data_IF_873567993526
#
_entry.id   IF_873567993526
#
_cell.length_a   1.000
_cell.length_b   1.000
_cell.length_c   1.000
_cell.angle_alpha   90.00
_cell.angle_beta   90.00
_cell.angle_gamma   90.00
#
_symmetry.space_group_name_H-M   'P 1'
#
loop_
_entity.id
_entity.type
_entity.pdbx_description
1 polymer ?
#
# COMPACT_ATOMS: atom_id res chain seq x y z
N UNK A 1 31.18 10.50 -2.60
CA UNK A 1 30.92 10.35 -0.99
C UNK A 1 29.47 11.27 -0.85
N UNK A 2 28.27 10.29 -1.42
CA UNK A 2 26.99 10.30 -1.29
C UNK A 2 26.07 9.47 -0.68
N UNK A 3 26.26 8.10 -0.39
CA UNK A 3 25.88 7.09 0.96
C UNK A 3 25.66 7.69 2.23
N UNK A 4 26.05 8.10 2.89
CA UNK A 4 25.64 8.02 4.67
C UNK A 4 24.75 8.76 4.50
N UNK A 5 24.37 9.73 4.16
CA UNK A 5 23.36 10.46 4.89
C UNK A 5 21.77 9.99 4.42
N UNK A 6 21.46 9.40 3.63
CA UNK A 6 20.21 8.79 3.65
C UNK A 6 19.64 7.85 4.45
N UNK A 7 20.61 6.99 5.58
CA UNK A 7 19.94 6.51 6.54
C UNK A 7 20.55 7.15 8.07
N UNK A 8 21.09 8.60 8.22
CA UNK A 8 21.17 8.89 9.33
C UNK A 8 19.72 9.52 10.01
N UNK A 9 18.71 9.68 9.32
CA UNK A 9 17.81 10.45 10.02
C UNK A 9 16.58 9.52 10.74
N UNK A 10 16.73 8.16 10.53
CA UNK A 10 15.53 7.50 11.28
C UNK A 10 16.60 7.14 12.52
N UNK A 11 17.68 6.88 12.48
CA UNK A 11 18.42 6.83 13.54
C UNK A 11 18.94 8.19 15.01
N UNK A 12 18.53 9.62 14.52
CA UNK A 12 18.95 10.10 15.06
C UNK A 12 17.28 10.62 16.22
N UNK A 13 17.15 9.81 17.06
CA UNK A 13 15.56 9.92 17.45
C UNK A 13 15.91 9.64 19.09
N UNK A 14 17.31 9.27 19.48
CA UNK A 14 17.11 8.36 20.74
C UNK A 14 18.47 9.48 21.17
N UNK A 15 18.47 10.81 21.71
CA UNK A 15 19.12 11.30 22.56
C UNK A 15 18.38 12.68 23.21
N UNK A 16 17.49 12.18 24.42
CA UNK A 16 17.21 13.33 25.47
C UNK A 16 17.48 12.73 26.20
N UNK A 17 18.17 13.68 26.96
CA UNK A 17 19.43 13.66 28.39
C UNK A 17 18.10 13.47 29.37
N UNK A 18 18.48 12.32 29.67
CA UNK A 18 17.75 11.61 31.05
C UNK A 18 18.18 11.95 32.59
N UNK A 19 17.76 12.98 33.26
CA UNK A 19 18.80 13.38 34.44
C UNK A 19 18.03 12.52 35.52
N UNK A 20 19.29 11.61 36.24
CA UNK A 20 18.93 10.98 37.46
C UNK A 20 18.58 11.92 38.44
N UNK A 21 17.36 11.63 39.34
CA UNK A 21 17.42 11.80 40.58
C UNK A 21 17.07 10.72 41.20
N UNK A 22 18.22 10.34 42.60
CA UNK A 22 17.81 9.53 43.28
C UNK A 22 17.39 10.37 44.71
N UNK A 23 16.30 9.59 45.54
CA UNK A 23 16.22 9.74 47.00
C UNK A 23 15.04 8.64 47.58
N UNK A 24 15.13 8.06 48.28
CA UNK A 24 15.77 6.90 49.22
C UNK A 24 13.92 6.01 49.59
N UNK A 25 14.49 4.54 49.73
CA UNK A 25 13.90 3.93 50.55
C UNK A 25 13.71 4.32 51.97
N UNK A 26 12.21 3.90 52.09
CA UNK A 26 11.91 4.08 53.42
C UNK A 26 10.86 2.25 53.61
N UNK A 27 11.28 1.43 54.70
CA UNK A 27 11.09 -0.08 55.28
C UNK A 27 10.47 0.54 56.29
N UNK A 28 8.97 -0.10 56.77
CA UNK A 28 8.72 -0.75 58.06
C UNK A 28 8.00 -1.89 57.57
N UNK A 29 8.14 -3.06 58.24
CA UNK A 29 7.86 -4.05 58.14
C UNK A 29 7.10 -4.63 59.32
N UNK A 30 6.54 -5.51 59.86
CA UNK A 30 6.34 -6.66 60.49
C UNK A 30 5.00 -7.48 61.16
N UNK A 31 5.25 -8.52 60.80
CA UNK A 31 3.99 -9.50 61.33
C UNK A 31 2.07 -9.35 61.53
N UNK A 32 1.40 -10.70 61.19
CA UNK A 32 1.99 -12.51 61.32
C UNK A 32 0.16 -12.34 61.06
N UNK A 33 0.17 -13.99 60.56
CA UNK A 33 -1.04 -14.73 60.81
C UNK A 33 -1.38 -15.29 59.73
N UNK A 34 -0.63 -17.12 60.14
CA UNK A 34 -1.41 -18.36 59.59
C UNK A 34 -2.90 -18.04 59.84
N UNK A 35 -3.59 -18.92 58.97
CA UNK A 35 -4.51 -20.38 59.66
C UNK A 35 -5.01 -20.95 57.91
N UNK A 36 -4.17 -22.23 58.02
CA UNK A 36 -5.03 -22.89 57.02
C UNK A 36 -6.49 -23.40 56.83
N UNK A 37 -7.20 -23.74 55.71
CA UNK A 37 -7.63 -25.03 55.69
C UNK A 37 -7.79 -25.73 54.72
N UNK A 38 -7.92 -26.97 54.89
CA UNK A 38 -7.99 -27.59 53.27
C UNK A 38 -9.97 -28.06 53.20
N UNK A 39 -10.00 -28.59 52.03
CA UNK A 39 -11.41 -29.80 51.47
C UNK A 39 -12.11 -29.71 50.46
N UNK A 40 -11.56 -30.13 49.18
CA UNK A 40 -11.79 -31.50 48.72
C UNK A 40 -13.05 -31.24 47.74
N UNK A 41 -12.51 -31.92 46.41
CA UNK A 41 -13.54 -32.90 45.37
C UNK A 41 -15.08 -33.11 45.53
N UNK A 42 -15.56 -32.42 44.45
CA UNK A 42 -16.87 -33.25 43.62
C UNK A 42 -17.06 -33.00 42.89
N UNK A 43 -16.77 -33.40 41.28
CA UNK A 43 -16.90 -34.69 40.91
C UNK A 43 -18.52 -34.86 40.29
N UNK A 44 -18.58 -34.95 38.84
CA UNK A 44 -19.38 -35.65 37.89
C UNK A 44 -19.21 -35.38 36.22
N UNK A 45 -19.02 -36.17 35.93
CA UNK A 45 -19.02 -36.51 34.03
C UNK A 45 -20.50 -37.10 33.92
N UNK A 46 -21.57 -37.15 32.95
CA UNK A 46 -21.90 -38.40 32.69
C UNK A 46 -22.24 -37.96 31.28
N UNK A 47 -22.48 -39.27 30.04
CA UNK A 47 -22.08 -39.03 28.80
C UNK A 47 -23.62 -39.55 28.08
N UNK A 48 -23.30 -39.43 27.12
CA UNK A 48 -24.01 -40.48 26.06
C UNK A 48 -25.44 -40.83 25.95
N UNK A 49 -26.02 -40.81 24.55
CA UNK A 49 -26.78 -41.21 23.62
C UNK A 49 -27.82 -41.61 23.16
N UNK A 50 -28.53 -41.37 21.93
CA UNK A 50 -29.44 -41.79 21.47
C UNK A 50 -29.93 -41.45 20.02
N UNK A 51 -30.09 -42.57 18.90
CA UNK A 51 -29.68 -42.90 17.46
C UNK A 51 -30.81 -42.13 16.84
N UNK A 52 -30.73 -42.30 15.68
CA UNK A 52 -31.97 -42.96 14.02
C UNK A 52 -33.54 -42.80 14.63
N UNK A 53 -33.82 -42.03 12.96
CA UNK A 53 -34.91 -42.85 12.55
C UNK A 53 -35.16 -41.93 11.19
N UNK A 54 -35.03 -42.65 10.39
CA UNK A 54 -34.88 -42.30 8.70
C UNK A 54 -36.58 -42.08 8.32
N UNK A 55 -37.14 -41.51 7.62
CA UNK A 55 -38.51 -42.02 7.15
C UNK A 55 -38.34 -41.89 5.33
N UNK A 56 -38.31 -42.50 4.69
CA UNK A 56 -38.44 -42.10 3.08
C UNK A 56 -39.94 -42.58 2.55
N UNK A 57 -40.32 -41.55 1.59
CA UNK A 57 -41.36 -41.46 0.60
C UNK A 57 -41.06 -40.88 -0.51
N UNK A 58 -40.58 -41.83 -1.55
CA UNK A 58 -40.94 -41.88 -2.66
C UNK A 58 -42.60 -41.98 -3.57
N UNK A 59 -42.30 -40.59 -4.54
CA UNK A 59 -42.56 -40.95 -6.17
C UNK A 59 -42.90 -39.80 -6.56
N UNK A 60 -42.59 -40.24 -8.42
CA UNK A 60 -42.63 -39.61 -9.12
C UNK A 60 -42.20 -38.32 -9.72
N UNK A 61 -41.62 -39.10 -10.95
CA UNK A 61 -41.03 -38.37 -12.23
C UNK A 61 -42.09 -37.59 -12.84
N UNK A 62 -42.55 -36.32 -13.31
CA UNK A 62 -43.30 -35.88 -14.48
C UNK A 62 -42.59 -34.82 -14.45
N UNK A 63 -42.21 -34.84 -15.96
CA UNK A 63 -41.53 -33.40 -16.97
C UNK A 63 -42.85 -32.67 -17.24
N UNK A 64 -41.69 -31.29 -16.04
CA UNK A 64 -42.59 -29.88 -16.50
C UNK A 64 -40.74 -29.16 -17.37
N UNK A 65 -41.38 -28.68 -18.41
CA UNK A 65 -40.32 -27.51 -19.37
C UNK A 65 -40.16 -26.81 -18.88
N UNK A 66 -39.35 -26.08 -17.49
CA UNK A 66 -39.50 -24.99 -17.15
C UNK A 66 -38.07 -24.23 -18.27
N UNK A 67 -38.41 -23.71 -19.42
CA UNK A 67 -37.04 -22.95 -19.98
C UNK A 67 -37.40 -21.23 -19.63
N UNK A 68 -36.44 -21.72 -18.07
CA UNK A 68 -35.82 -20.25 -17.54
C UNK A 68 -35.16 -20.17 -16.37
N UNK A 69 -33.79 -20.58 -16.92
CA UNK A 69 -32.55 -20.22 -16.16
C UNK A 69 -31.37 -20.49 -16.99
N UNK A 70 -31.12 -19.76 -17.71
CA UNK A 70 -29.96 -19.28 -18.83
C UNK A 70 -29.42 -17.89 -19.11
N UNK A 71 -29.80 -17.31 -17.88
CA UNK A 71 -29.08 -15.68 -18.23
C UNK A 71 -28.64 -15.42 -16.20
N UNK A 72 -27.31 -16.06 -16.02
CA UNK A 72 -27.49 -16.06 -14.83
C UNK A 72 -26.00 -16.13 -14.87
N UNK A 73 -25.08 -16.08 -15.66
CA UNK A 73 -23.24 -16.21 -14.99
C UNK A 73 -22.81 -15.94 -16.33
N UNK A 74 -22.82 -14.64 -16.75
CA UNK A 74 -21.34 -14.47 -17.77
C UNK A 74 -21.70 -12.87 -17.92
N UNK A 75 -21.65 -11.75 -16.94
CA UNK A 75 -20.76 -10.69 -17.11
C UNK A 75 -19.38 -10.81 -17.03
N UNK A 76 -18.64 -11.85 -18.56
CA UNK A 76 -17.26 -12.02 -18.31
C UNK A 76 -16.85 -10.01 -18.49
N UNK A 77 -15.92 -10.11 -17.59
CA UNK A 77 -14.94 -8.91 -17.71
C UNK A 77 -14.97 -7.88 -19.03
N UNK A 78 -15.36 -7.23 -18.86
CA UNK A 78 -14.90 -6.71 -20.95
C UNK A 78 -13.77 -6.08 -20.37
N UNK A 79 -12.84 -5.68 -21.63
CA UNK A 79 -11.57 -4.97 -21.37
C UNK A 79 -12.09 -3.91 -21.77
N UNK A 80 -11.08 -2.26 -21.33
CA UNK A 80 -11.83 -0.83 -22.22
C UNK A 80 -11.41 -0.64 -23.51
N UNK A 81 -11.51 0.13 -24.48
CA UNK A 81 -11.50 -0.30 -25.69
C UNK A 81 -9.96 0.15 -25.54
N UNK A 82 -9.09 -1.00 -26.71
CA UNK A 82 -7.50 -1.03 -26.57
C UNK A 82 -7.07 0.17 -27.59
N UNK A 83 -8.07 1.05 -28.48
CA UNK A 83 -7.40 2.03 -29.33
C UNK A 83 -7.14 2.91 -28.45
N UNK A 84 -8.66 3.73 -27.83
CA UNK A 84 -8.32 4.62 -26.54
C UNK A 84 -7.27 4.31 -26.05
N UNK A 85 -7.26 3.16 -25.01
CA UNK A 85 -5.95 3.51 -23.85
C UNK A 85 -4.51 2.69 -24.59
N UNK A 86 -4.18 2.13 -25.30
CA UNK A 86 -2.89 2.34 -26.55
C UNK A 86 -2.58 3.84 -26.69
N UNK A 87 -3.65 5.01 -26.97
CA UNK A 87 -2.83 6.26 -27.18
C UNK A 87 -2.80 6.94 -26.11
N UNK A 88 -3.63 6.80 -24.92
CA UNK A 88 -3.37 7.28 -23.82
C UNK A 88 -2.24 7.36 -23.33
N UNK A 89 -1.70 5.86 -23.23
CA UNK A 89 -0.62 4.99 -22.41
C UNK A 89 0.85 5.56 -23.46
N UNK A 90 0.54 6.25 -24.79
CA UNK A 90 1.80 6.62 -25.85
C UNK A 90 1.54 8.04 -25.43
N UNK A 91 0.35 8.32 -25.12
CA UNK A 91 0.43 10.33 -24.71
C UNK A 91 1.02 11.02 -23.16
N UNK A 92 1.30 9.30 -22.69
CA UNK A 92 2.12 9.35 -20.81
C UNK A 92 3.70 9.25 -21.76
N UNK A 93 4.31 8.03 -22.31
CA UNK A 93 5.00 8.20 -23.18
C UNK A 93 6.09 9.00 -23.73
N UNK A 94 5.11 10.18 -23.87
CA UNK A 94 5.26 11.05 -24.87
C UNK A 94 6.87 12.03 -25.10
N UNK A 95 7.55 12.19 -25.99
CA UNK A 95 8.89 11.66 -27.07
C UNK A 95 10.12 10.96 -25.58
N UNK A 96 9.56 9.61 -25.52
CA UNK A 96 10.87 8.87 -25.22
C UNK A 96 11.01 8.19 -27.00
N UNK A 97 12.25 8.62 -27.09
CA UNK A 97 13.80 8.72 -28.32
C UNK A 97 14.03 6.87 -28.26
N UNK A 98 14.29 6.50 -27.11
CA UNK A 98 15.09 5.37 -26.66
C UNK A 98 14.57 4.52 -26.81
N UNK A 99 12.90 4.48 -26.59
CA UNK A 99 11.61 3.02 -27.27
C UNK A 99 11.97 1.67 -25.71
N UNK A 100 11.98 2.90 -24.95
CA UNK A 100 11.75 2.05 -23.20
C UNK A 100 10.37 1.97 -22.75
N UNK A 101 9.78 3.54 -23.50
CA UNK A 101 8.00 4.02 -23.45
C UNK A 101 7.06 4.17 -24.16
N UNK A 102 6.18 3.60 -24.09
CA UNK A 102 5.52 2.79 -22.85
C UNK A 102 6.17 1.35 -23.44
N UNK A 103 6.41 0.71 -22.05
CA UNK A 103 6.33 -0.81 -22.21
C UNK A 103 5.43 -1.61 -23.25
N UNK A 104 6.37 -2.08 -24.01
CA UNK A 104 5.32 -3.19 -25.43
C UNK A 104 4.77 -4.13 -24.67
N UNK A 105 3.77 -4.31 -25.37
CA UNK A 105 2.99 -5.68 -25.51
C UNK A 105 1.83 -5.24 -23.58
N UNK A 106 2.08 -4.71 -23.10
CA UNK A 106 1.33 -4.62 -22.02
C UNK A 106 -0.39 -5.11 -22.26
N UNK A 107 -1.02 -5.73 -20.97
CA UNK A 107 -2.30 -5.57 -21.67
C UNK A 107 -3.16 -4.71 -21.49
N UNK A 108 -4.47 -4.60 -21.77
CA UNK A 108 -5.75 -4.00 -22.06
C UNK A 108 -6.28 -4.34 -20.80
N UNK A 109 -6.45 -2.95 -19.90
CA UNK A 109 -6.96 -3.80 -18.44
C UNK A 109 -8.58 -3.68 -18.84
N UNK A 110 -9.05 -3.91 -17.56
CA UNK A 110 -10.72 -4.57 -17.58
C UNK A 110 -11.24 -3.45 -17.49
N UNK A 111 -12.53 -3.27 -17.68
CA UNK A 111 -13.50 -2.02 -17.63
C UNK A 111 -13.10 -1.93 -16.33
N UNK A 112 -13.15 -0.42 -15.94
CA UNK A 112 -12.96 0.61 -14.94
C UNK A 112 -11.50 0.67 -14.48
N UNK A 113 -10.36 0.77 -15.03
CA UNK A 113 -9.49 0.61 -15.08
C UNK A 113 -9.04 2.80 -14.78
N UNK A 114 -8.09 2.76 -13.92
CA UNK A 114 -7.69 4.11 -13.61
C UNK A 114 -6.64 4.66 -14.43
N UNK A 115 -6.27 4.19 -14.39
CA UNK A 115 -4.89 4.84 -15.57
C UNK A 115 -4.83 3.90 -16.67
N UNK A 116 -3.89 4.63 -17.72
CA UNK A 116 -3.94 6.39 -17.73
C UNK A 116 -5.29 7.54 -17.75
N UNK A 117 -6.19 6.88 -17.30
CA UNK A 117 -7.38 7.43 -17.65
C UNK A 117 -7.42 8.78 -17.07
N UNK A 118 -7.16 8.66 -15.56
CA UNK A 118 -7.17 9.51 -14.22
C UNK A 118 -5.74 9.66 -14.07
N UNK A 119 -5.75 10.76 -13.48
CA UNK A 119 -3.79 10.74 -12.53
C UNK A 119 -4.27 10.64 -11.35
N UNK A 120 -3.60 9.83 -10.20
CA UNK A 120 -4.04 9.66 -8.89
C UNK A 120 -3.48 10.82 -8.13
N UNK A 121 -3.83 11.62 -7.18
CA UNK A 121 -3.19 12.34 -6.06
C UNK A 121 -3.33 11.85 -4.57
N UNK A 122 -2.19 11.34 -4.03
CA UNK A 122 -2.64 10.68 -2.84
C UNK A 122 -1.85 11.68 -1.47
N UNK A 123 -2.22 11.66 -0.16
CA UNK A 123 -1.81 12.14 0.60
C UNK A 123 -1.05 10.72 1.30
N UNK A 124 0.19 10.74 1.92
CA UNK A 124 0.88 9.55 2.32
C UNK A 124 0.78 9.80 4.27
N UNK A 125 1.13 8.61 4.63
CA UNK A 125 0.76 8.52 5.97
C UNK A 125 0.33 7.53 6.95
N UNK A 126 0.31 7.97 8.30
CA UNK A 126 -0.11 7.04 9.43
C UNK A 126 -0.37 7.71 10.37
N UNK A 127 -1.88 7.65 10.53
CA UNK A 127 -3.09 8.43 11.43
C UNK A 127 -2.48 8.29 13.06
N UNK A 128 -1.80 7.45 13.48
CA UNK A 128 -0.60 7.85 14.84
C UNK A 128 0.26 8.46 14.60
N UNK A 129 0.71 8.69 13.95
CA UNK A 129 2.38 9.25 13.75
C UNK A 129 2.28 10.74 12.60
N UNK A 130 2.61 11.87 13.62
CA UNK A 130 2.97 13.16 12.28
C UNK A 130 3.98 13.37 11.85
N UNK A 131 4.88 12.60 11.98
CA UNK A 131 6.09 12.08 11.27
C UNK A 131 6.31 10.85 11.01
N UNK A 132 4.90 10.45 10.52
CA UNK A 132 5.03 9.27 9.15
C UNK A 132 4.29 9.76 7.90
N UNK A 133 3.93 10.97 7.44
CA UNK A 133 3.57 11.32 6.28
C UNK A 133 2.06 12.52 7.03
N UNK A 134 1.85 13.06 5.48
CA UNK A 134 1.01 14.27 5.68
C UNK A 134 -0.27 14.18 6.34
N UNK A 135 -1.09 12.74 6.51
CA UNK A 135 -2.13 11.75 6.87
C UNK A 135 -2.11 11.94 8.26
N UNK A 136 -1.10 11.75 8.93
CA UNK A 136 -0.83 11.81 10.48
C UNK A 136 -0.36 13.14 11.01
N UNK A 137 -0.24 14.40 9.93
CA UNK A 137 0.20 15.64 10.63
C UNK A 137 -0.90 16.33 11.09
N UNK A 138 -1.98 16.51 10.11
CA UNK A 138 -2.88 17.51 10.10
C UNK A 138 -4.10 16.74 10.62
N UNK A 139 -4.83 17.57 11.35
CA UNK A 139 -6.61 17.17 11.10
C UNK A 139 -7.10 16.73 10.17
N UNK A 140 -8.08 15.52 9.82
CA UNK A 140 -8.44 15.33 8.72
C UNK A 140 -9.01 16.22 7.67
N UNK A 141 -10.36 16.78 8.18
CA UNK A 141 -10.72 18.88 7.30
C UNK A 141 -9.53 19.14 6.87
N UNK A 142 -8.39 19.82 7.53
CA UNK A 142 -7.39 20.04 7.05
C UNK A 142 -6.64 20.13 5.78
N UNK A 143 -6.46 18.36 6.44
CA UNK A 143 -5.80 17.47 5.05
C UNK A 143 -6.46 17.49 4.37
N UNK A 144 -7.64 17.53 3.96
CA UNK A 144 -8.68 17.19 2.95
C UNK A 144 -8.76 18.47 2.03
N UNK A 145 -8.84 19.39 2.90
CA UNK A 145 -8.79 21.07 1.90
C UNK A 145 -7.15 21.10 1.64
N UNK A 146 -6.39 20.71 1.84
CA UNK A 146 -4.90 20.77 1.27
C UNK A 146 -4.87 19.88 0.24
N UNK A 147 -5.06 18.11 0.43
CA UNK A 147 -5.45 17.71 -0.72
C UNK A 147 -6.46 18.15 -2.00
N UNK A 148 -7.59 18.32 -1.65
CA UNK A 148 -7.88 19.30 -2.68
C UNK A 148 -7.42 20.61 -3.46
N UNK A 149 -6.69 21.29 -2.66
CA UNK A 149 -5.75 22.38 -3.38
C UNK A 149 -4.39 21.32 -4.08
N UNK A 150 -4.00 20.04 -4.48
CA UNK A 150 -2.70 19.65 -4.55
C UNK A 150 -3.59 18.73 -5.97
N UNK A 151 -5.10 18.74 -5.97
CA UNK A 151 -6.01 17.89 -7.09
C UNK A 151 -5.92 19.12 -7.69
N UNK A 152 -6.34 20.54 -7.43
CA UNK A 152 -6.80 21.60 -7.99
C UNK A 152 -5.57 22.07 -9.14
N UNK A 153 -4.30 21.62 -8.65
CA UNK A 153 -2.76 22.33 -9.11
C UNK A 153 -2.69 21.44 -9.71
N UNK A 154 -2.82 20.37 -9.87
CA UNK A 154 -2.42 19.12 -10.83
C UNK A 154 -3.63 19.61 -12.03
N UNK A 155 -4.67 19.70 -11.87
CA UNK A 155 -5.51 19.58 -13.00
C UNK A 155 -5.53 21.30 -13.93
N UNK A 156 -5.18 22.20 -13.05
CA UNK A 156 -4.25 23.61 -13.55
C UNK A 156 -3.57 23.49 -14.71
N UNK A 157 -2.20 22.64 -14.62
CA UNK A 157 -1.39 22.42 -15.11
C UNK A 157 -1.40 21.32 -16.25
N UNK A 158 -2.36 20.34 -16.25
CA UNK A 158 -2.92 18.92 -16.98
C UNK A 158 -4.46 18.75 -17.14
N UNK A 159 -4.68 20.11 -18.22
CA UNK A 159 -6.33 19.44 -18.23
C UNK A 159 -6.81 18.58 -19.54
N UNK A 160 -5.42 17.66 -20.07
CA UNK A 160 -5.82 16.60 -20.58
C UNK A 160 -6.36 15.32 -19.43
N UNK A 161 -5.43 14.87 -18.59
CA UNK A 161 -5.76 14.21 -17.39
C UNK A 161 -6.14 14.71 -15.90
N UNK A 162 -7.45 14.74 -15.79
CA UNK A 162 -8.37 14.57 -14.58
C UNK A 162 -7.53 13.77 -13.25
N UNK A 163 -6.83 14.81 -12.73
CA UNK A 163 -6.57 14.74 -11.30
C UNK A 163 -7.19 14.41 -9.53
N UNK A 164 -7.37 12.98 -9.39
CA UNK A 164 -8.70 12.32 -8.71
C UNK A 164 -7.62 12.32 -7.29
N UNK A 165 -8.46 12.58 -5.83
CA UNK A 165 -7.67 12.50 -4.53
C UNK A 165 -7.59 10.83 -4.28
N UNK A 166 -6.45 10.55 -3.56
CA UNK A 166 -6.28 9.73 -2.93
C UNK A 166 -5.18 9.61 -1.40
N UNK A 167 -5.85 8.75 -0.47
CA UNK A 167 -5.52 8.65 0.73
C UNK A 167 -4.64 7.07 0.62
N UNK A 168 -3.28 7.44 0.86
CA UNK A 168 -2.59 6.55 1.21
C UNK A 168 -1.63 6.07 2.20
N UNK A 169 -2.59 4.88 3.38
CA UNK A 169 -2.20 4.69 4.11
C UNK A 169 -1.37 3.52 4.64
N UNK A 170 -0.27 3.90 5.76
CA UNK A 170 0.60 3.03 5.84
C UNK A 170 0.03 1.93 7.35
N UNK A 171 -0.45 0.61 6.77
CA UNK A 171 -1.16 -0.17 7.69
C UNK A 171 -0.52 -0.99 8.51
N UNK A 172 0.46 -1.36 7.94
CA UNK A 172 1.68 -2.33 8.31
C UNK A 172 3.10 -1.33 8.20
N UNK A 173 3.59 -1.34 9.44
CA UNK A 173 4.97 -0.54 9.79
C UNK A 173 5.63 -1.35 9.95
N UNK A 174 6.81 -0.99 9.40
CA UNK A 174 8.61 -1.78 9.78
C UNK A 174 8.91 -0.71 11.27
N UNK A 175 9.62 -1.87 11.95
CA UNK A 175 9.80 -1.59 13.40
C UNK A 175 11.02 -1.89 13.09
N UNK A 176 11.79 -0.77 14.55
CA UNK A 176 13.41 -0.88 14.53
C UNK A 176 13.52 -1.70 15.53
N UNK A 177 12.51 -2.71 16.17
CA UNK A 177 12.68 -3.68 17.14
C UNK A 177 11.69 -4.36 16.94
N UNK A 178 11.82 -6.01 17.01
CA UNK A 178 11.61 -7.52 16.92
C UNK A 178 9.82 -7.25 17.93
N UNK A 179 9.21 -7.73 16.94
CA UNK A 179 8.05 -7.85 17.78
C UNK A 179 7.60 -9.30 18.61
N UNK A 180 7.11 -9.81 18.92
CA UNK A 180 6.57 -10.93 19.58
C UNK A 180 6.87 -12.41 19.29
N UNK A 181 6.68 -11.84 17.83
CA UNK A 181 7.22 -12.96 16.38
C UNK A 181 8.17 -12.50 15.30
N UNK A 182 9.05 -11.93 16.44
CA UNK A 182 10.39 -11.32 15.69
C UNK A 182 10.28 -10.99 14.00
N UNK A 183 9.04 -10.20 13.77
CA UNK A 183 8.94 -9.76 12.60
C UNK A 183 9.24 -8.43 12.24
N UNK A 184 9.21 -7.36 13.06
CA UNK A 184 9.70 -6.47 13.06
C UNK A 184 9.14 -5.79 12.17
N UNK A 185 7.54 -5.79 12.60
CA UNK A 185 6.84 -4.85 11.61
C UNK A 185 5.43 -4.35 13.04
N UNK A 186 4.66 -3.77 12.73
CA UNK A 186 3.56 -3.36 13.48
C UNK A 186 2.50 -3.15 12.13
N UNK A 187 1.53 -3.92 13.11
CA UNK A 187 0.03 -4.15 12.06
C UNK A 187 -1.07 -2.68 12.89
N UNK A 188 -1.30 -1.72 11.95
CA UNK A 188 -2.35 -0.91 12.23
C UNK A 188 -3.80 -1.66 12.97
N UNK A 189 -4.65 -1.49 13.95
CA UNK A 189 -5.63 -2.03 14.31
C UNK A 189 -6.56 -1.79 12.78
N UNK A 190 -7.40 -2.65 12.48
CA UNK A 190 -8.39 -2.62 11.33
C UNK A 190 -9.72 -1.14 11.78
N UNK A 191 -9.42 -0.98 12.94
CA UNK A 191 -10.57 0.32 13.48
C UNK A 191 -9.69 1.51 12.66
N UNK A 192 -8.47 1.82 12.57
CA UNK A 192 -7.89 2.60 11.86
C UNK A 192 -8.13 2.57 9.94
N UNK A 193 -8.05 1.38 9.72
CA UNK A 193 -8.23 1.55 8.83
C UNK A 193 -9.65 1.85 8.10
N UNK A 194 -10.84 1.67 9.03
CA UNK A 194 -11.75 1.86 8.71
C UNK A 194 -12.44 3.84 9.15
N UNK A 195 -11.33 3.98 9.87
CA UNK A 195 -10.97 5.63 9.93
C UNK A 195 -10.46 6.21 8.57
N UNK A 196 -9.69 5.61 8.01
CA UNK A 196 -8.97 6.43 6.38
C UNK A 196 -10.22 6.31 5.43
N UNK A 197 -10.85 4.97 5.63
CA UNK A 197 -11.98 4.59 4.54
C UNK A 197 -12.96 5.47 4.78
N UNK A 198 -13.87 5.87 6.25
CA UNK A 198 -14.90 6.81 6.43
C UNK A 198 -13.83 8.46 5.82
N UNK A 199 -12.48 8.83 5.79
CA UNK A 199 -12.24 10.32 5.94
C UNK A 199 -12.23 10.28 4.20
N UNK A 200 -11.70 8.91 3.37
CA UNK A 200 -11.97 9.12 1.82
C UNK A 200 -13.12 9.28 1.40
N UNK A 201 -13.59 9.02 1.83
CA UNK A 201 -15.80 9.00 1.44
C UNK A 201 -16.15 10.50 1.50
N UNK A 202 -15.50 11.08 2.27
CA UNK A 202 -15.74 12.45 2.01
C UNK A 202 -15.18 13.25 0.86
N UNK A 203 -14.61 12.98 -0.21
CA UNK A 203 -14.18 13.46 -0.99
C UNK A 203 -14.12 12.29 -2.21
N UNK A 204 -15.19 11.09 -2.05
CA UNK A 204 -15.00 9.85 -3.30
C UNK A 204 -13.56 9.43 -3.47
N UNK A 205 -12.58 9.43 -2.28
CA UNK A 205 -11.48 9.48 -3.05
C UNK A 205 -10.56 7.68 -2.73
N UNK A 206 -9.77 7.54 -3.43
CA UNK A 206 -9.10 6.15 -3.02
C UNK A 206 -8.50 5.77 -2.37
N UNK A 207 -7.99 5.00 -1.56
CA UNK A 207 -7.24 5.02 -0.29
C UNK A 207 -6.35 3.22 -0.55
N UNK A 208 -4.85 3.86 -0.65
CA UNK A 208 -4.01 2.42 -0.86
C UNK A 208 -3.91 1.80 0.86
N UNK A 209 -3.75 0.92 0.93
CA UNK A 209 -2.88 -0.13 2.20
C UNK A 209 -1.61 -0.30 1.79
N UNK A 210 -0.62 0.38 2.16
CA UNK A 210 0.53 0.24 2.67
C UNK A 210 1.32 -0.71 3.43
N UNK A 211 2.20 -1.30 2.87
CA UNK A 211 2.76 -2.18 3.65
C UNK A 211 4.34 -2.03 3.61
N UNK A 212 4.60 -2.47 4.89
CA UNK A 212 6.28 -2.39 5.17
C UNK A 212 6.52 -3.81 5.91
N UNK A 213 7.04 -4.91 5.37
CA UNK A 213 6.85 -6.64 5.94
C UNK A 213 8.17 -6.35 6.46
N UNK A 214 8.79 -5.74 6.80
CA UNK A 214 10.22 -5.66 7.91
C UNK A 214 10.98 -7.35 7.47
N UNK A 215 10.64 -8.32 8.57
CA UNK A 215 10.81 -9.63 7.78
C UNK A 215 10.02 -11.13 7.70
N UNK A 216 8.88 -9.79 8.06
CA UNK A 216 7.63 -11.09 7.16
C UNK A 216 7.63 -10.77 5.99
N UNK A 217 6.93 -11.49 5.14
CA UNK A 217 6.12 -11.87 3.85
C UNK A 217 5.01 -11.20 3.24
N UNK A 218 5.09 -10.79 1.82
CA UNK A 218 3.58 -10.23 1.17
C UNK A 218 2.48 -11.57 1.15
N UNK A 219 2.85 -12.78 1.36
CA UNK A 219 2.09 -13.88 1.89
C UNK A 219 1.89 -14.02 2.82
N UNK A 220 2.21 -13.60 3.78
CA UNK A 220 1.82 -13.54 5.33
C UNK A 220 1.01 -12.20 5.58
N UNK A 221 1.08 -10.79 4.84
CA UNK A 221 0.61 -9.97 5.56
C UNK A 221 -0.60 -9.41 4.36
N UNK A 222 -0.93 -10.05 3.41
CA UNK A 222 -1.75 -9.18 1.79
C UNK A 222 -3.07 -10.52 2.87
N UNK A 223 -3.36 -11.25 2.73
CA UNK A 223 -4.54 -12.10 2.91
C UNK A 223 -5.28 -11.58 3.98
N UNK A 224 -4.37 -10.45 5.60
CA UNK A 224 -5.02 -10.07 6.03
C UNK A 224 -5.94 -8.91 6.11
N UNK A 225 -5.57 -8.10 5.06
CA UNK A 225 -5.91 -7.42 4.44
C UNK A 225 -7.15 -7.32 3.18
N UNK A 226 -7.69 -8.56 3.31
CA UNK A 226 -8.48 -8.68 1.68
C UNK A 226 -10.04 -8.86 1.98
N UNK A 227 -10.30 -8.66 3.28
CA UNK A 227 -11.46 -7.49 3.73
C UNK A 227 -11.72 -5.80 2.87
N UNK A 228 -10.53 -5.44 3.31
CA UNK A 228 -10.70 -4.15 2.46
C UNK A 228 -10.14 -4.27 0.69
N UNK A 229 -9.40 -4.82 0.79
CA UNK A 229 -8.66 -5.33 -0.54
C UNK A 229 -9.89 -5.41 -1.65
N UNK A 230 -11.24 -6.39 -1.14
CA UNK A 230 -11.99 -6.50 -1.84
C UNK A 230 -12.83 -5.42 -2.16
N UNK A 231 -12.32 -4.04 -1.58
CA UNK A 231 -13.57 -2.82 -1.81
C UNK A 231 -13.40 -1.97 -2.86
N UNK A 232 -14.19 -1.80 -4.29
CA UNK A 232 -13.42 -1.62 -5.45
C UNK A 232 -12.97 -0.03 -5.21
N UNK A 233 -12.49 0.75 -4.65
CA UNK A 233 -11.88 2.25 -4.08
C UNK A 233 -10.82 1.94 -3.58
N UNK A 234 -10.45 0.69 -3.00
CA UNK A 234 -9.44 0.16 -1.96
C UNK A 234 -8.06 -0.73 -2.75
N UNK A 235 -6.93 -0.24 -2.74
CA UNK A 235 -5.71 -0.46 -3.34
C UNK A 235 -4.30 -0.63 -3.01
N UNK A 236 -3.47 -0.98 -3.32
CA UNK A 236 -1.84 -1.70 -2.31
C UNK A 236 -1.13 -0.53 -2.59
N UNK A 237 -0.46 -0.47 -1.37
CA UNK A 237 1.13 0.19 -1.55
C UNK A 237 1.86 -0.92 -0.88
N UNK A 238 3.25 -0.96 -1.70
CA UNK A 238 4.26 -1.96 -1.18
C UNK A 238 5.54 -1.08 -0.72
N UNK A 239 6.40 -1.14 0.24
CA UNK A 239 7.68 -0.50 0.17
C UNK A 239 8.73 -2.02 0.58
N UNK A 240 9.58 -1.76 -0.91
CA UNK A 240 10.49 -2.67 -0.71
C UNK A 240 11.66 -2.23 0.49
N UNK A 241 12.00 -1.25 0.32
CA UNK A 241 12.94 -0.86 1.56
C UNK A 241 13.34 -1.13 2.90
N UNK A 242 12.05 -1.83 3.29
CA UNK A 242 11.50 -2.32 4.65
C UNK A 242 11.60 -4.09 4.63
N UNK A 243 11.90 -4.52 3.08
CA UNK A 243 11.76 -6.01 2.58
C UNK A 243 13.58 -6.46 2.98
N UNK A 244 13.52 -6.86 4.38
CA UNK A 244 14.73 -6.85 4.92
C UNK A 244 14.66 -8.36 4.88
N UNK A 245 16.07 -9.20 3.47
CA UNK A 245 16.56 -10.30 3.41
C UNK A 245 17.42 -10.94 4.63
N UNK A 246 18.28 -10.10 5.14
CA UNK A 246 19.10 -10.09 6.16
C UNK A 246 18.91 -10.17 7.42
N UNK A 247 19.78 -10.58 8.88
CA UNK A 247 19.33 -10.19 9.92
C UNK A 247 19.63 -8.79 10.49
N UNK A 248 19.75 -7.75 9.98
CA UNK A 248 19.92 -6.19 10.44
C UNK A 248 18.04 -5.90 10.38
N UNK A 249 18.03 -5.19 11.38
CA UNK A 249 16.45 -4.28 11.07
C UNK A 249 16.46 -3.46 10.42
N UNK A 250 14.81 -3.38 9.96
CA UNK A 250 14.44 -1.99 9.39
C UNK A 250 15.25 -0.74 9.58
N UNK A 251 15.40 0.00 8.50
CA UNK A 251 15.99 1.35 8.69
C UNK A 251 17.60 1.01 8.95
N UNK A 252 18.05 -0.12 8.84
CA UNK A 252 19.56 -0.23 9.20
C UNK A 252 20.23 -0.31 7.12
N UNK A 253 19.68 -0.94 7.04
CA UNK A 253 19.91 -0.75 5.88
C UNK A 253 18.87 -0.62 4.56
N UNK A 254 19.09 -0.79 2.99
CA UNK A 254 17.43 -0.43 2.54
C UNK A 254 17.29 -1.81 2.13
N UNK A 255 15.81 -2.63 2.07
CA UNK A 255 15.72 -4.07 2.10
C UNK A 255 15.23 -3.78 -0.08
N UNK A 256 14.94 -4.74 0.02
CA UNK A 256 14.53 -4.96 -1.69
C UNK A 256 13.41 -6.27 -1.49
N UNK A 257 12.81 -5.84 -2.88
CA UNK A 257 11.72 -7.22 -3.45
C UNK A 257 12.41 -7.43 -4.35
N UNK A 258 11.94 -8.48 -5.41
CA UNK A 258 12.12 -9.40 -6.35
C UNK A 258 10.86 -8.98 -7.63
N UNK A 259 11.06 -9.28 -8.12
CA UNK A 259 9.80 -9.64 -9.30
C UNK A 259 8.98 -10.62 -8.88
N UNK A 260 9.51 -11.99 -8.01
CA UNK A 260 8.84 -13.00 -7.92
C UNK A 260 7.43 -12.43 -6.23
N UNK A 261 8.08 -11.50 -5.51
CA UNK A 261 7.06 -10.92 -4.48
C UNK A 261 6.69 -10.26 -4.92
N UNK A 262 6.67 -9.29 -5.85
CA UNK A 262 5.67 -8.42 -6.47
C UNK A 262 4.80 -9.07 -7.38
N UNK A 263 5.50 -10.22 -8.27
CA UNK A 263 3.92 -10.98 -9.17
C UNK A 263 3.53 -11.93 -7.86
N UNK A 264 3.64 -11.65 -6.48
CA UNK A 264 2.87 -12.34 -5.63
C UNK A 264 1.41 -11.77 -5.49
N UNK A 265 2.30 -10.48 -4.86
CA UNK A 265 0.85 -9.66 -4.69
C UNK A 265 0.22 -8.96 -5.82
N UNK A 266 0.64 -9.31 -7.49
CA UNK A 266 -0.07 -8.91 -8.23
C UNK A 266 -1.46 -10.36 -8.68
N UNK A 267 -0.56 -11.39 -8.46
CA UNK A 267 -1.37 -12.23 -8.49
C UNK A 267 -2.53 -12.34 -7.33
N UNK A 268 -2.27 -12.33 -6.32
CA UNK A 268 -3.45 -12.06 -5.19
C UNK A 268 -3.71 -10.72 -5.32
N UNK A 269 -4.01 -9.82 -5.83
CA UNK A 269 -4.70 -8.82 -6.22
C UNK A 269 -5.88 -9.39 -7.24
N UNK A 270 -4.99 -10.15 -8.49
CA UNK A 270 -5.86 -10.28 -9.41
C UNK A 270 -6.93 -11.47 -9.22
N UNK A 271 -6.43 -12.23 -7.99
CA UNK A 271 -7.33 -12.98 -7.84
C UNK A 271 -8.81 -12.78 -6.93
N UNK A 272 -8.56 -11.96 -5.99
CA UNK A 272 -9.23 -10.80 -5.49
C UNK A 272 -10.43 -10.31 -6.35
N UNK A 273 -9.51 -9.52 -7.78
CA UNK A 273 -10.23 -8.95 -8.71
C UNK A 273 -11.36 -9.84 -9.46
N UNK A 274 -10.57 -11.05 -9.93
CA UNK A 274 -11.96 -12.55 -10.55
C UNK A 274 -12.61 -12.84 -9.58
N UNK A 275 -12.40 -13.13 -8.45
CA UNK A 275 -13.53 -13.60 -7.45
C UNK A 275 -14.49 -12.64 -6.86
N UNK A 276 -14.33 -11.87 -7.10
CA UNK A 276 -15.41 -10.56 -6.62
C UNK A 276 -15.73 -9.64 -7.67
N UNK A 277 -15.54 -9.95 -8.83
CA UNK A 277 -15.91 -9.09 -9.95
C UNK A 277 -15.27 -7.35 -9.92
N UNK A 278 -14.17 -6.96 -9.49
CA UNK A 278 -13.98 -5.72 -8.87
C UNK A 278 -13.16 -5.27 -10.29
N UNK A 279 -13.09 -4.03 -10.32
CA UNK A 279 -12.32 -3.29 -11.04
C UNK A 279 -10.77 -3.19 -11.13
N UNK A 280 -10.34 -3.70 -12.41
CA UNK A 280 -8.70 -3.29 -11.73
C UNK A 280 -7.85 -2.49 -10.19
N UNK A 281 -7.53 -3.33 -10.48
CA UNK A 281 -6.68 -2.59 -8.64
C UNK A 281 -5.00 -1.76 -9.28
N UNK A 282 -4.60 -1.09 -8.12
CA UNK A 282 -3.37 -0.44 -8.55
C UNK A 282 -2.86 -1.05 -7.39
N UNK A 283 -1.73 -1.33 -8.16
CA UNK A 283 -0.27 -1.50 -7.13
C UNK A 283 0.73 -0.35 -7.10
N UNK A 284 1.17 0.18 -6.18
CA UNK A 284 2.07 1.17 -5.83
C UNK A 284 3.54 0.30 -5.58
N UNK A 285 4.52 0.10 -5.71
CA UNK A 285 5.50 -0.49 -5.56
C UNK A 285 6.80 0.79 -5.41
N UNK A 286 6.58 1.24 -4.33
CA UNK A 286 7.91 2.34 -3.85
C UNK A 286 9.81 2.25 -4.22
N UNK A 287 9.57 3.39 -4.91
CA UNK A 287 11.26 2.83 -5.40
C UNK A 287 12.50 4.54 -5.13
N UNK A 288 13.37 4.30 -4.74
CA UNK A 288 14.46 5.42 -4.48
C UNK A 288 15.77 4.60 -4.88
N UNK A 289 15.97 3.72 -4.61
CA UNK A 289 17.28 3.48 -5.40
C UNK A 289 17.00 2.51 -6.18
N UNK A 290 18.03 1.85 -7.49
CA UNK A 290 17.90 0.78 -7.88
C UNK A 290 17.66 -0.47 -7.49
N UNK A 291 18.36 -0.97 -6.05
CA UNK A 291 18.49 -2.13 -5.74
C UNK A 291 17.24 -2.34 -4.77
N UNK A 292 16.45 -1.86 -4.94
CA UNK A 292 15.40 -1.93 -4.24
C UNK A 292 14.20 -2.85 -5.21
N UNK A 293 14.13 -3.03 -6.51
CA UNK A 293 13.31 -3.76 -6.83
C UNK A 293 14.36 -4.57 -8.33
N UNK A 294 14.70 -5.81 -7.46
CA UNK A 294 15.35 -7.16 -8.53
C UNK A 294 14.68 -7.60 -9.60
N UNK A 295 15.28 -7.78 -10.56
CA UNK A 295 14.77 -8.51 -12.29
C UNK A 295 13.14 -8.34 -12.13
N UNK A 296 13.36 -6.50 -12.14
CA UNK A 296 12.11 -5.57 -12.88
C UNK A 296 11.55 -6.15 -14.25
N UNK A 297 12.32 -6.59 -14.87
CA UNK A 297 11.70 -7.30 -16.06
C UNK A 297 11.29 -8.63 -16.46
N UNK A 298 10.70 -9.13 -15.13
CA UNK A 298 10.50 -10.23 -15.09
C UNK A 298 9.07 -10.15 -14.23
N UNK A 299 8.73 -8.92 -13.80
CA UNK A 299 7.49 -8.41 -13.29
C UNK A 299 6.30 -8.68 -14.76
N UNK A 300 5.49 -9.42 -14.01
CA UNK A 300 4.34 -9.76 -14.90
C UNK A 300 3.04 -8.78 -15.01
N UNK A 301 2.48 -7.99 -16.17
CA UNK A 301 1.31 -7.71 -16.14
C UNK A 301 0.18 -8.04 -16.54
N UNK A 302 -1.00 -7.87 -15.79
CA UNK A 302 -2.22 -8.42 -15.89
C UNK A 302 -3.37 -7.82 -16.03
N UNK A 303 -4.34 -7.87 -16.75
CA UNK A 303 -5.24 -6.96 -16.71
C UNK A 303 -6.05 -6.54 -15.52
N UNK A 304 -5.94 -7.45 -14.64
CA UNK A 304 -6.77 -7.00 -13.58
C UNK A 304 -6.03 -5.49 -12.86
N UNK A 305 -4.54 -5.97 -13.10
CA UNK A 305 -3.44 -4.68 -12.02
C UNK A 305 -2.89 -3.66 -12.75
N UNK A 306 -2.91 -2.50 -12.62
CA UNK A 306 -2.43 -1.56 -12.78
C UNK A 306 -1.10 -1.23 -11.86
N UNK A 307 0.33 -1.92 -12.53
CA UNK A 307 1.68 -1.46 -11.79
C UNK A 307 2.06 -0.58 -11.43
N UNK A 308 2.43 0.74 -10.67
CA UNK A 308 3.07 2.23 -10.70
C UNK A 308 4.40 1.30 -10.22
N UNK A 309 5.13 2.06 -10.64
CA UNK A 309 6.93 2.23 -10.12
C UNK A 309 6.77 3.29 -9.47
N UNK A 310 6.69 4.00 -8.32
CA UNK A 310 7.03 5.16 -7.57
C UNK A 310 8.44 5.84 -7.17
N UNK A 311 8.83 7.31 -7.97
CA UNK A 311 9.71 7.40 -7.06
C UNK A 311 9.35 7.99 -5.60
N UNK A 312 10.30 7.20 -5.05
CA UNK A 312 9.87 7.71 -3.53
C UNK A 312 11.25 8.44 -2.69
N UNK A 313 12.05 8.94 -3.54
CA UNK A 313 13.41 10.12 -2.79
C UNK A 313 12.77 11.17 -2.84
N UNK A 314 13.71 12.09 -1.88
CA UNK A 314 13.64 13.09 -1.34
C UNK A 314 14.92 13.56 -1.55
N UNK A 315 14.93 14.95 -1.68
CA UNK A 315 15.98 15.71 -1.68
C UNK A 315 16.09 16.88 -2.67
N UNK A 316 17.17 17.64 -3.37
CA UNK A 316 16.99 18.89 -4.35
C UNK A 316 16.56 18.40 -5.74
N UNK A 317 15.85 19.48 -6.44
CA UNK A 317 14.66 18.94 -7.40
C UNK A 317 16.17 18.32 -8.42
N UNK A 318 17.31 18.29 -8.65
CA UNK A 318 18.18 17.72 -9.51
C UNK A 318 18.45 16.15 -9.20
N UNK A 319 18.78 16.11 -7.77
CA UNK A 319 18.64 14.53 -7.48
C UNK A 319 17.38 14.01 -7.55
N UNK A 320 16.28 14.19 -8.00
CA UNK A 320 15.13 14.01 -7.98
C UNK A 320 14.51 13.60 -9.26
N UNK A 321 14.95 14.47 -10.23
CA UNK A 321 15.02 14.13 -11.73
C UNK A 321 15.93 13.30 -12.08
N UNK A 322 17.55 13.04 -11.66
CA UNK A 322 18.31 12.18 -12.11
C UNK A 322 17.99 10.88 -11.53
N UNK A 323 17.38 10.89 -10.33
CA UNK A 323 16.93 9.30 -9.89
C UNK A 323 15.74 8.65 -10.37
N UNK A 324 14.91 9.80 -10.69
CA UNK A 324 13.52 9.38 -11.95
C UNK A 324 14.42 8.24 -12.84
N UNK A 325 15.28 9.57 -13.52
CA UNK A 325 15.97 9.41 -15.08
C UNK A 325 16.92 7.78 -14.76
N UNK A 326 17.28 7.14 -13.52
CA UNK A 326 18.47 6.35 -13.39
C UNK A 326 17.56 5.44 -12.76
N UNK A 327 16.63 5.45 -12.12
CA UNK A 327 16.04 4.44 -11.03
C UNK A 327 14.83 3.52 -11.78
N UNK A 328 13.69 4.85 -12.67
CA UNK A 328 12.27 4.66 -13.12
C UNK A 328 12.65 4.10 -14.63
N UNK A 329 12.74 5.23 -15.43
CA UNK A 329 12.79 5.77 -16.85
C UNK A 329 13.73 4.04 -17.42
N UNK A 330 14.58 4.04 -16.74
CA UNK A 330 15.37 3.19 -17.56
C UNK A 330 15.54 1.39 -16.85
N UNK A 331 14.59 1.59 -16.42
CA UNK A 331 13.83 -0.22 -15.80
C UNK A 331 12.15 -0.02 -15.46
N UNK A 332 11.60 0.35 -16.86
CA UNK A 332 10.29 0.51 -17.19
C UNK A 332 9.48 -0.93 -16.56
N UNK A 333 8.52 -0.64 -16.43
CA UNK A 333 7.35 -1.96 -15.75
C UNK A 333 6.20 -1.60 -16.37
N UNK A 334 5.26 -0.47 -16.24
CA UNK A 334 4.01 -0.01 -16.55
C UNK A 334 3.21 1.35 -16.46
N UNK A 335 3.45 1.66 -15.05
CA UNK A 335 3.33 2.83 -15.08
C UNK A 335 4.06 3.85 -14.01
N UNK A 336 4.25 4.98 -14.15
CA UNK A 336 5.32 5.61 -13.20
C UNK A 336 4.89 6.64 -12.09
N UNK A 337 5.44 6.64 -10.87
CA UNK A 337 4.75 7.54 -9.90
C UNK A 337 5.83 8.55 -9.44
N UNK A 338 5.51 9.67 -8.36
CA UNK A 338 6.80 10.43 -7.87
C UNK A 338 5.89 11.39 -7.03
N UNK A 339 6.67 10.92 -5.95
CA UNK A 339 6.39 11.76 -4.92
C UNK A 339 7.85 12.78 -4.40
N UNK A 340 6.27 13.58 -3.61
CA UNK A 340 6.42 15.24 -2.78
C UNK A 340 7.12 15.08 -1.57
N UNK A 341 7.93 15.53 -0.95
CA UNK A 341 7.94 15.57 0.58
C UNK A 341 7.91 17.30 0.80
N UNK A 342 6.80 17.61 1.43
CA UNK A 342 6.94 19.11 1.95
C UNK A 342 8.20 19.37 3.03
N UNK A 343 8.84 19.22 3.55
CA UNK A 343 9.85 19.15 4.75
C UNK A 343 11.08 18.70 3.99
N UNK A 344 10.98 17.32 3.14
CA UNK A 344 12.32 16.79 3.66
C UNK A 344 12.80 17.61 2.33
N UNK A 345 12.22 18.03 0.77
CA UNK A 345 12.99 18.32 -0.27
C UNK A 345 13.48 19.58 -0.14
N UNK A 346 12.77 20.43 1.29
CA UNK A 346 13.50 21.67 1.78
C UNK A 346 14.70 21.66 2.02
N UNK A 347 15.14 20.90 2.48
CA UNK A 347 16.39 19.88 3.25
C UNK A 347 17.95 20.76 2.76
N UNK A 348 17.80 20.27 1.96
CA UNK A 348 18.86 20.32 0.71
C UNK A 348 18.76 21.58 -0.27
N UNK A 349 20.10 22.10 -0.14
CA UNK A 349 19.99 23.49 -0.84
C UNK A 349 19.36 22.92 -2.48
N UNK A 350 18.96 23.71 -3.59
CA UNK A 350 18.42 24.99 -3.24
C UNK A 350 16.87 25.00 -2.33
N UNK A 351 15.95 24.32 -1.36
CA UNK A 351 15.54 24.77 -0.39
C UNK A 351 14.18 24.61 -1.05
N UNK A 352 13.87 23.99 -1.99
CA UNK A 352 12.76 24.14 -2.75
C UNK A 352 11.92 22.47 -3.19
N UNK A 353 11.09 22.67 -2.84
CA UNK A 353 10.45 21.40 -3.75
C UNK A 353 10.20 20.97 -5.27
N UNK A 354 10.20 20.23 -5.71
CA UNK A 354 9.72 20.48 -7.92
C UNK A 354 8.54 21.28 -7.79
N UNK A 355 8.44 21.66 -8.79
CA UNK A 355 6.79 21.99 -9.42
C UNK A 355 6.14 21.48 -9.96
N UNK A 356 4.87 21.23 -9.79
CA UNK A 356 4.01 20.76 -10.70
C UNK A 356 4.26 20.87 -12.34
N UNK A 357 4.61 21.30 -12.63
CA UNK A 357 5.07 21.53 -14.22
C UNK A 357 6.45 21.01 -14.57
N UNK A 358 7.28 21.28 -13.71
CA UNK A 358 8.61 20.49 -13.88
C UNK A 358 8.50 18.57 -13.45
N UNK A 359 7.64 18.22 -12.46
CA UNK A 359 7.12 16.96 -12.42
C UNK A 359 6.19 16.62 -14.02
N UNK A 360 5.33 17.10 -14.39
CA UNK A 360 4.43 16.67 -15.44
C UNK A 360 5.62 16.87 -16.86
N UNK A 361 6.56 17.37 -16.78
CA UNK A 361 7.36 17.30 -18.09
C UNK A 361 8.32 16.05 -18.35
N UNK A 362 8.32 15.06 -16.74
CA UNK A 362 9.06 14.01 -17.42
C UNK A 362 8.78 13.14 -18.04
N UNK A 363 9.73 12.06 -18.07
CA UNK A 363 8.89 10.71 -19.46
C UNK A 363 9.52 9.57 -18.93
N UNK A 364 8.60 8.58 -18.93
CA UNK A 364 7.12 9.23 -19.14
C UNK A 364 6.67 9.83 -17.69
N UNK A 365 5.42 10.58 -18.45
CA UNK A 365 5.03 11.43 -17.32
C UNK A 365 4.40 10.86 -16.40
N UNK A 366 4.56 11.18 -14.66
CA UNK A 366 4.20 10.24 -13.69
C UNK A 366 2.92 10.40 -13.74
N UNK A 367 1.76 9.16 -13.54
CA UNK A 367 0.57 9.41 -13.22
C UNK A 367 -0.14 8.71 -11.94
N UNK A 368 1.01 8.85 -11.22
CA UNK A 368 0.63 8.64 -9.81
C UNK A 368 1.32 9.60 -9.10
N UNK A 369 0.67 10.33 -8.30
CA UNK A 369 1.61 11.78 -7.15
C UNK A 369 1.72 11.27 -6.31
N UNK A 370 2.42 11.38 -5.29
CA UNK A 370 2.26 11.20 -4.02
C UNK A 370 2.87 12.77 -3.04
N UNK A 371 2.22 12.66 -1.90
CA UNK A 371 2.51 13.89 -1.24
C UNK A 371 2.93 13.18 0.57
N UNK A 372 4.22 13.47 1.12
CA UNK A 372 4.32 13.01 2.31
C UNK A 372 4.71 14.61 3.27
#
# INVERSE_FOLDING_TARGET
MGYSYFLCLFAAMKQGTFRRVILPIFSIGLLWGLHGCQFTESGRSFATGATAAEDTVAINEDTVETKEDTVAKQVRSTTVDSLEYHALVRDLAEHDTTGRWPVAEQPVPLTGAILPYKRIIAFYGNLYSAKMGILGELPPDDMLAKLDGEVAAWNAVDTSTEAIPALHYIAVTAQGSGGRDGKYRSRMPFSQVDSVLRIAKKRDALVFLDIQVGFSTLADELPRLDTFLRMPHVHLGIDPEFSMKDDLPPGKRVGHFTAEDINFAASHLAELVREHDLPPKVLVVHRFTQGMVKDYSRIALRPEVQVVINMDGWGAPALKKNTYQSYIFREPVQFTGFKFFYKNDLIPAPHRMMTVEEVNSFIPKPIYIQYQ
#
